data_IF_684682085257
#
_entry.id   IF_684682085257
#
_cell.length_a   1.000
_cell.length_b   1.000
_cell.length_c   1.000
_cell.angle_alpha   90.00
_cell.angle_beta   90.00
_cell.angle_gamma   90.00
#
_symmetry.space_group_name_H-M   'P 1'
#
loop_
_entity.id
_entity.type
_entity.pdbx_description
1 polymer ?
#
# COMPACT_ATOMS: atom_id res chain seq x y z
N UNK A 1 -38.54 12.63 10.96
CA UNK A 1 -37.78 11.87 11.50
C UNK A 1 -37.37 10.72 11.05
N UNK A 2 -36.78 10.16 10.00
CA UNK A 2 -36.06 9.61 9.46
C UNK A 2 -35.57 8.04 11.25
N UNK A 3 -35.97 7.18 11.06
CA UNK A 3 -35.35 6.64 12.08
C UNK A 3 -33.66 6.30 11.96
N UNK A 4 -32.69 6.71 13.10
CA UNK A 4 -31.45 5.99 13.01
C UNK A 4 -31.49 4.50 12.07
N UNK A 5 -30.43 4.59 11.23
CA UNK A 5 -30.05 3.23 10.87
C UNK A 5 -29.67 2.08 12.09
N UNK A 6 -30.03 1.15 12.27
CA UNK A 6 -29.71 0.32 12.76
C UNK A 6 -28.02 0.25 12.90
N UNK A 7 -27.06 0.07 13.92
CA UNK A 7 -25.93 0.08 13.45
C UNK A 7 -25.81 -1.15 12.83
N UNK A 8 -24.89 -1.37 11.84
CA UNK A 8 -24.26 -2.58 11.26
C UNK A 8 -23.86 -3.41 11.70
N UNK A 9 -24.43 -4.70 12.11
CA UNK A 9 -24.01 -5.61 12.78
C UNK A 9 -23.00 -6.32 12.10
N UNK A 10 -21.38 -6.45 12.34
CA UNK A 10 -20.77 -6.45 11.70
C UNK A 10 -20.65 -8.23 11.73
N UNK A 11 -20.97 -8.10 10.51
CA UNK A 11 -21.38 -10.45 10.72
C UNK A 11 -20.49 -10.56 10.87
N UNK A 12 -20.72 -11.71 11.93
CA UNK A 12 -19.14 -12.57 11.87
C UNK A 12 -19.22 -13.77 10.99
N UNK A 13 -17.53 -13.93 11.01
CA UNK A 13 -17.18 -14.79 9.88
C UNK A 13 -17.68 -15.79 9.43
N UNK A 14 -18.04 -15.89 8.13
CA UNK A 14 -19.24 -16.75 7.27
C UNK A 14 -18.62 -17.96 8.13
N UNK A 15 -17.54 -18.64 8.23
CA UNK A 15 -17.05 -19.80 9.60
C UNK A 15 -17.75 -19.70 10.64
N UNK A 16 -17.85 -18.65 11.34
CA UNK A 16 -18.93 -18.35 12.51
C UNK A 16 -20.50 -19.12 12.45
N UNK A 17 -20.95 -18.81 11.38
CA UNK A 17 -22.41 -18.92 11.16
C UNK A 17 -22.70 -20.61 10.96
N UNK A 18 -24.19 -20.90 11.69
CA UNK A 18 -24.57 -21.90 11.52
C UNK A 18 -25.23 -22.73 9.68
N UNK A 19 -24.64 -24.00 9.40
CA UNK A 19 -24.76 -24.19 7.94
C UNK A 19 -25.84 -23.67 7.15
N UNK A 20 -27.06 -23.54 8.13
CA UNK A 20 -28.17 -22.75 7.66
C UNK A 20 -28.46 -21.37 7.35
N UNK A 21 -27.79 -20.74 7.82
CA UNK A 21 -27.50 -19.20 8.12
C UNK A 21 -26.32 -19.00 6.25
N UNK A 22 -25.29 -20.23 6.26
CA UNK A 22 -24.39 -20.39 5.27
C UNK A 22 -25.31 -20.33 3.39
N UNK A 23 -26.10 -21.28 3.50
CA UNK A 23 -27.12 -21.67 2.54
C UNK A 23 -28.02 -20.53 2.86
N UNK A 24 -28.29 -19.95 3.45
CA UNK A 24 -29.28 -18.56 3.10
C UNK A 24 -28.69 -17.22 2.90
N UNK A 25 -27.27 -17.30 2.73
CA UNK A 25 -26.50 -16.36 1.81
C UNK A 25 -25.82 -16.47 0.82
N UNK A 26 -25.68 -18.15 0.39
CA UNK A 26 -25.66 -18.44 -1.01
C UNK A 26 -26.83 -18.22 -1.79
N UNK A 27 -28.02 -18.40 -1.43
CA UNK A 27 -29.58 -18.16 -1.68
C UNK A 27 -29.63 -17.15 -2.55
N UNK A 28 -28.85 -15.99 -1.79
CA UNK A 28 -28.95 -14.91 -2.61
C UNK A 28 -28.57 -14.97 -4.09
N UNK A 29 -27.43 -15.73 -4.37
CA UNK A 29 -26.50 -15.20 -5.43
C UNK A 29 -26.83 -16.49 -6.45
N UNK A 30 -27.09 -17.88 -5.76
CA UNK A 30 -26.95 -19.50 -6.52
C UNK A 30 -28.82 -19.48 -6.33
N UNK A 31 -29.15 -20.12 -7.55
CA UNK A 31 -30.69 -19.90 -7.63
C UNK A 31 -30.58 -21.79 -7.36
N UNK A 32 -31.50 -22.77 -6.77
CA UNK A 32 -31.57 -23.91 -6.43
C UNK A 32 -30.15 -24.42 -6.06
N UNK A 33 -29.71 -25.88 -6.32
CA UNK A 33 -28.86 -26.48 -6.03
C UNK A 33 -28.69 -26.74 -4.45
N UNK A 34 -29.65 -27.43 -3.68
CA UNK A 34 -29.38 -27.58 -2.27
C UNK A 34 -28.68 -28.08 -2.01
N UNK A 35 -28.63 -29.22 -2.77
CA UNK A 35 -27.38 -30.30 -1.97
C UNK A 35 -26.19 -30.28 -2.08
N UNK A 36 -25.64 -29.46 -3.20
CA UNK A 36 -24.62 -28.66 -3.31
C UNK A 36 -24.06 -27.38 -2.16
N UNK A 37 -25.01 -26.84 -1.99
CA UNK A 37 -24.88 -25.33 -0.69
C UNK A 37 -24.97 -25.65 0.40
N UNK A 38 -25.72 -27.16 0.78
CA UNK A 38 -25.79 -27.54 2.11
C UNK A 38 -24.35 -28.49 2.30
N UNK A 39 -23.67 -29.25 1.16
CA UNK A 39 -22.39 -29.69 1.31
C UNK A 39 -21.43 -28.84 1.72
N UNK A 40 -21.19 -27.31 0.78
CA UNK A 40 -20.70 -26.15 1.11
C UNK A 40 -20.58 -25.78 2.55
N UNK A 41 -21.25 -25.65 3.00
CA UNK A 41 -21.92 -24.86 4.09
C UNK A 41 -21.36 -25.67 5.39
N UNK A 42 -21.47 -27.45 5.30
CA UNK A 42 -21.12 -28.10 6.65
C UNK A 42 -19.51 -28.58 6.11
N UNK A 43 -18.96 -27.95 4.99
CA UNK A 43 -17.52 -28.29 4.99
C UNK A 43 -16.69 -26.99 5.53
N UNK A 44 -17.32 -25.68 5.38
CA UNK A 44 -17.05 -24.62 5.82
C UNK A 44 -17.10 -24.32 7.61
N UNK A 45 -18.59 -24.76 8.17
CA UNK A 45 -18.56 -25.09 9.34
C UNK A 45 -17.57 -26.06 9.76
N UNK A 46 -17.29 -27.46 9.45
CA UNK A 46 -16.32 -28.26 9.87
C UNK A 46 -14.85 -27.79 10.12
N UNK A 47 -14.50 -26.15 9.74
CA UNK A 47 -13.07 -25.78 9.74
C UNK A 47 -12.98 -24.66 11.19
N UNK A 48 -14.22 -24.35 10.97
CA UNK A 48 -14.53 -23.42 12.34
C UNK A 48 -14.62 -24.74 13.41
N UNK A 49 -15.00 -25.51 13.42
CA UNK A 49 -15.52 -26.86 14.71
C UNK A 49 -13.91 -27.33 14.96
N UNK A 50 -13.19 -27.62 13.83
CA UNK A 50 -11.67 -27.70 13.56
C UNK A 50 -10.75 -27.12 14.84
N UNK A 51 -11.56 -25.59 14.35
CA UNK A 51 -10.61 -24.45 15.02
C UNK A 51 -10.85 -24.36 16.16
N UNK A 52 -12.25 -24.90 17.15
CA UNK A 52 -12.70 -25.17 18.64
C UNK A 52 -12.10 -26.77 18.62
N UNK A 53 -11.41 -27.31 18.24
CA UNK A 53 -10.80 -28.77 18.72
C UNK A 53 -9.83 -28.65 19.71
N UNK A 54 -9.56 -29.40 20.55
CA UNK A 54 -8.25 -29.51 21.41
C UNK A 54 -7.32 -29.70 20.35
N UNK A 55 -5.99 -29.02 21.24
CA UNK A 55 -5.16 -28.88 20.57
C UNK A 55 -4.35 -30.40 19.55
N UNK A 56 -4.35 -31.61 20.54
CA UNK A 56 -4.28 -32.87 20.49
C UNK A 56 -4.81 -33.31 19.24
N UNK A 57 -6.01 -33.10 18.86
CA UNK A 57 -7.25 -34.31 18.15
C UNK A 57 -7.23 -32.63 16.53
N UNK A 58 -7.03 -31.84 16.81
CA UNK A 58 -6.94 -30.99 15.72
C UNK A 58 -6.55 -31.02 14.53
N UNK A 59 -5.22 -31.64 14.38
CA UNK A 59 -4.14 -32.26 13.41
C UNK A 59 -4.96 -33.47 13.07
N UNK A 60 -5.02 -34.43 13.41
CA UNK A 60 -5.93 -35.17 13.05
C UNK A 60 -7.13 -34.78 12.11
N UNK A 61 -7.86 -33.97 12.27
CA UNK A 61 -9.06 -33.61 11.42
C UNK A 61 -9.13 -32.65 10.42
N UNK A 62 -8.57 -33.98 9.29
CA UNK A 62 -8.56 -33.78 7.63
C UNK A 62 -9.88 -32.63 7.01
N UNK A 63 -9.32 -32.28 6.51
CA UNK A 63 -10.79 -31.35 5.63
C UNK A 63 -11.48 -32.41 4.98
N UNK A 64 -12.32 -31.60 4.74
CA UNK A 64 -13.50 -32.37 3.78
C UNK A 64 -13.58 -31.91 2.49
N UNK A 65 -12.99 -32.88 1.79
CA UNK A 65 -13.00 -32.22 -0.05
C UNK A 65 -14.16 -32.81 -0.27
N UNK A 66 -14.64 -31.35 -1.36
CA UNK A 66 -15.90 -31.73 -1.75
C UNK A 66 -16.06 -32.08 -3.64
N UNK A 67 -16.46 -32.78 -4.15
CA UNK A 67 -16.65 -33.43 -5.56
C UNK A 67 -17.91 -33.06 -5.61
N UNK A 68 -18.66 -32.04 -7.20
CA UNK A 68 -19.13 -32.01 -7.20
C UNK A 68 -19.80 -32.59 -8.72
N UNK A 69 -21.10 -32.71 -9.25
CA UNK A 69 -21.07 -33.18 -9.97
C UNK A 69 -22.66 -33.32 -10.80
N UNK A 70 -22.34 -32.68 -12.12
CA UNK A 70 -23.40 -31.92 -12.68
C UNK A 70 -22.86 -31.72 -14.46
N UNK A 71 -23.89 -31.51 -14.98
CA UNK A 71 -23.80 -30.82 -16.28
C UNK A 71 -23.11 -29.53 -16.43
N UNK A 72 -22.28 -28.66 -17.52
CA UNK A 72 -21.88 -27.76 -17.72
C UNK A 72 -23.02 -26.43 -17.05
N UNK A 73 -22.30 -25.22 -16.67
CA UNK A 73 -23.76 -23.63 -16.61
C UNK A 73 -24.44 -24.02 -15.37
N UNK A 74 -24.49 -25.29 -14.77
CA UNK A 74 -25.43 -25.34 -13.41
C UNK A 74 -24.75 -24.63 -12.30
N UNK A 75 -23.69 -23.56 -12.58
CA UNK A 75 -23.42 -22.84 -11.09
C UNK A 75 -22.25 -23.24 -10.46
N UNK A 76 -21.80 -25.20 -10.10
CA UNK A 76 -20.62 -25.66 -9.82
C UNK A 76 -19.61 -24.63 -9.50
N UNK A 77 -19.32 -24.05 -10.30
CA UNK A 77 -18.12 -23.00 -9.95
C UNK A 77 -18.27 -21.52 -9.09
N UNK A 78 -19.24 -21.34 -9.67
CA UNK A 78 -19.89 -20.23 -8.74
C UNK A 78 -20.10 -20.23 -7.41
N UNK A 79 -20.81 -21.25 -7.29
CA UNK A 79 -20.82 -21.84 -5.75
C UNK A 79 -19.43 -22.09 -4.62
N UNK A 80 -18.35 -22.52 -5.94
CA UNK A 80 -17.35 -22.53 -5.01
C UNK A 80 -16.75 -21.11 -4.81
N UNK A 81 -16.71 -20.37 -5.58
CA UNK A 81 -15.99 -18.78 -5.85
C UNK A 81 -17.08 -17.76 -5.26
N UNK A 82 -18.57 -17.80 -4.78
CA UNK A 82 -18.79 -17.07 -4.00
C UNK A 82 -18.92 -17.95 -2.49
N UNK A 83 -18.67 -18.82 -2.46
CA UNK A 83 -18.01 -19.63 -0.91
C UNK A 83 -16.76 -18.65 -0.32
N UNK A 84 -16.57 -18.79 -1.27
CA UNK A 84 -14.19 -18.33 -0.88
C UNK A 84 -14.63 -16.86 -0.59
N UNK A 85 -15.28 -15.92 -1.25
CA UNK A 85 -15.82 -14.82 -1.67
C UNK A 85 -16.20 -14.79 0.24
N UNK A 86 -17.63 -15.35 0.51
CA UNK A 86 -17.83 -14.56 1.73
C UNK A 86 -17.11 -15.28 2.69
N UNK A 87 -16.27 -16.15 2.41
CA UNK A 87 -15.10 -16.75 3.76
C UNK A 87 -13.96 -15.81 3.90
N UNK A 88 -13.84 -14.60 3.07
CA UNK A 88 -12.68 -13.81 2.80
C UNK A 88 -11.40 -14.83 2.48
N UNK A 89 -11.57 -15.96 1.23
CA UNK A 89 -10.48 -17.04 1.58
C UNK A 89 -9.95 -17.16 -0.23
N UNK A 90 -8.53 -16.59 -0.26
CA UNK A 90 -8.05 -17.11 -1.44
C UNK A 90 -9.08 -18.16 -2.11
N UNK A 91 -8.55 -17.59 -3.33
CA UNK A 91 -9.50 -18.46 -4.47
C UNK A 91 -9.07 -18.72 -5.79
N UNK A 92 -8.43 -20.41 -6.32
CA UNK A 92 -8.04 -20.62 -7.72
C UNK A 92 -8.44 -21.39 -8.07
N UNK A 93 -9.10 -20.93 -9.58
CA UNK A 93 -9.78 -22.13 -10.77
C UNK A 93 -8.70 -22.52 -11.38
N UNK A 94 -8.01 -24.02 -11.24
CA UNK A 94 -7.56 -24.49 -12.17
C UNK A 94 -7.93 -25.66 -12.86
N UNK A 95 -7.96 -25.63 -14.02
CA UNK A 95 -8.05 -26.82 -15.12
C UNK A 95 -7.21 -28.09 -15.14
N UNK A 96 -7.65 -29.47 -14.73
CA UNK A 96 -6.73 -29.93 -14.68
C UNK A 96 -6.15 -31.11 -15.67
N UNK A 97 -6.69 -30.71 -17.09
CA UNK A 97 -6.04 -31.24 -18.26
C UNK A 97 -4.65 -30.31 -18.64
N UNK A 98 -4.55 -29.28 -18.15
CA UNK A 98 -3.30 -28.54 -18.16
C UNK A 98 -2.41 -28.77 -17.14
N UNK A 99 -2.44 -30.00 -16.80
CA UNK A 99 -1.02 -30.67 -15.80
C UNK A 99 -0.95 -32.17 -16.59
N UNK A 100 -1.89 -32.40 -17.46
CA UNK A 100 -2.13 -33.57 -18.46
C UNK A 100 -1.59 -34.03 -19.59
N UNK A 101 -1.13 -32.15 -20.25
CA UNK A 101 -0.68 -32.47 -21.25
C UNK A 101 0.99 -32.84 -21.66
N UNK A 102 1.02 -33.69 -22.45
CA UNK A 102 1.95 -34.61 -22.94
C UNK A 102 3.50 -33.25 -23.40
N UNK A 103 4.14 -33.21 -22.36
CA UNK A 103 5.42 -32.08 -22.66
C UNK A 103 6.28 -32.46 -21.94
N UNK A 104 7.94 -32.27 -22.07
CA UNK A 104 8.86 -31.85 -21.13
C UNK A 104 8.98 -30.89 -20.41
N UNK A 105 8.03 -29.79 -20.74
CA UNK A 105 8.22 -28.83 -19.70
C UNK A 105 6.45 -28.71 -19.28
N UNK A 106 6.49 -29.56 -18.77
CA UNK A 106 4.73 -29.09 -18.35
C UNK A 106 4.18 -28.42 -17.08
N UNK A 107 3.36 -27.92 -17.09
CA UNK A 107 2.58 -26.91 -16.06
C UNK A 107 3.33 -27.83 -14.43
N UNK A 108 3.94 -27.72 -13.87
CA UNK A 108 4.01 -28.21 -12.20
C UNK A 108 2.92 -28.42 -11.29
N UNK A 109 2.11 -29.04 -10.67
CA UNK A 109 1.19 -29.41 -10.02
C UNK A 109 1.47 -28.24 -8.75
N UNK A 110 2.83 -28.00 -8.46
CA UNK A 110 2.71 -27.33 -7.03
C UNK A 110 2.48 -26.03 -7.84
N UNK A 111 2.42 -25.60 -9.07
CA UNK A 111 2.09 -24.20 -9.24
C UNK A 111 0.75 -23.41 -8.90
N UNK A 112 -0.40 -24.80 -8.54
CA UNK A 112 -1.49 -24.16 -7.86
C UNK A 112 -1.32 -24.21 -6.58
N UNK A 113 -0.26 -24.69 -6.15
CA UNK A 113 -0.25 -24.21 -4.54
C UNK A 113 0.57 -22.26 -4.53
N UNK A 114 1.40 -22.80 -5.36
CA UNK A 114 2.52 -21.40 -5.35
C UNK A 114 0.99 -19.76 -5.83
N UNK A 115 0.53 -20.16 -7.26
CA UNK A 115 -0.27 -19.46 -7.63
C UNK A 115 -1.74 -18.90 -6.28
N UNK A 116 -2.15 -19.86 -5.60
CA UNK A 116 -2.91 -19.72 -4.44
C UNK A 116 -2.51 -19.02 -3.76
N UNK A 117 -0.98 -18.98 -3.10
CA UNK A 117 -0.22 -18.48 -2.05
C UNK A 117 -0.11 -16.75 -2.83
N UNK A 118 0.08 -16.80 -4.07
CA UNK A 118 -0.14 -15.47 -4.20
C UNK A 118 -1.62 -14.33 -4.91
N UNK A 119 -2.08 -15.13 -4.47
CA UNK A 119 -3.68 -14.71 -4.16
C UNK A 119 -3.87 -14.22 -2.92
N UNK A 120 -3.46 -14.87 -2.07
CA UNK A 120 -3.45 -14.66 -0.76
C UNK A 120 -3.22 -13.82 -0.35
N UNK A 121 -1.54 -13.81 -0.69
CA UNK A 121 -0.66 -12.54 -0.40
C UNK A 121 -1.53 -10.95 -0.87
N UNK A 122 -2.05 -11.40 -2.03
CA UNK A 122 -2.51 -10.04 -2.78
C UNK A 122 -3.65 -9.54 -2.03
N UNK A 123 -4.54 -10.21 -1.40
CA UNK A 123 -5.67 -10.45 -0.71
C UNK A 123 -5.37 -9.63 0.23
N UNK A 124 -4.40 -10.23 1.55
CA UNK A 124 -4.31 -9.15 2.42
C UNK A 124 -3.91 -8.07 2.06
N UNK A 125 -2.70 -8.30 1.19
CA UNK A 125 -2.07 -6.45 0.93
C UNK A 125 -3.01 -5.67 0.64
N UNK A 126 -4.01 -5.58 -0.04
CA UNK A 126 -5.31 -4.95 -0.55
C UNK A 126 -6.11 -4.66 1.04
N UNK A 127 -6.49 -5.57 1.79
CA UNK A 127 -6.90 -5.41 2.95
C UNK A 127 -6.23 -4.32 4.09
N UNK A 128 -4.64 -4.56 4.06
CA UNK A 128 -3.54 -3.70 4.40
C UNK A 128 -3.89 -2.46 4.26
N UNK A 129 -3.41 -2.36 2.98
CA UNK A 129 -3.57 -0.69 2.02
C UNK A 129 -5.23 -0.15 2.24
N UNK A 130 -6.22 -0.84 2.37
CA UNK A 130 -7.37 -0.20 2.64
C UNK A 130 -7.48 0.34 4.19
N UNK A 131 -6.38 -0.48 5.18
CA UNK A 131 -6.64 -0.01 6.59
C UNK A 131 -6.00 1.10 7.13
N UNK A 132 -4.73 1.08 6.03
CA UNK A 132 -3.58 2.49 6.57
C UNK A 132 -3.99 3.40 5.03
N UNK A 133 -5.38 3.37 4.22
CA UNK A 133 -5.59 4.07 3.03
C UNK A 133 -5.90 5.87 3.81
N UNK A 134 -6.77 5.97 5.02
CA UNK A 134 -6.97 7.21 5.74
C UNK A 134 -5.53 8.19 6.03
N UNK A 135 -4.89 7.38 6.58
CA UNK A 135 -3.11 7.84 6.77
C UNK A 135 -2.58 7.92 5.77
N UNK A 136 -2.43 7.38 4.68
CA UNK A 136 -1.48 7.43 3.77
C UNK A 136 -2.20 8.44 2.89
N UNK A 137 -3.20 9.06 2.77
CA UNK A 137 -4.38 10.47 2.30
C UNK A 137 -3.87 11.48 3.12
N UNK A 138 -3.61 11.71 4.54
CA UNK A 138 -3.42 12.77 4.89
C UNK A 138 -2.17 12.96 4.85
N UNK A 139 -1.33 12.26 5.03
CA UNK A 139 0.53 11.97 4.78
C UNK A 139 0.72 13.10 3.09
N UNK A 140 0.19 12.22 2.29
CA UNK A 140 -0.11 12.53 0.84
C UNK A 140 -0.47 14.20 0.57
N UNK A 141 -1.66 14.31 1.61
CA UNK A 141 -1.52 15.70 1.74
C UNK A 141 -1.01 16.90 2.09
N UNK A 142 0.00 16.66 3.25
CA UNK A 142 1.18 17.23 3.33
C UNK A 142 2.12 17.63 2.79
N UNK A 143 2.29 15.83 2.26
CA UNK A 143 3.45 16.09 1.38
C UNK A 143 3.38 17.22 0.21
N UNK A 144 1.71 17.18 -0.20
CA UNK A 144 1.44 18.14 -1.76
C UNK A 144 1.44 19.80 -0.94
N UNK A 145 0.77 19.83 0.24
CA UNK A 145 1.25 20.92 0.91
C UNK A 145 2.59 21.81 0.68
N UNK A 146 3.52 20.99 1.17
CA UNK A 146 4.69 21.04 0.89
C UNK A 146 5.46 21.33 -0.65
N UNK A 147 5.03 20.92 -1.47
CA UNK A 147 5.16 21.19 -2.93
C UNK A 147 4.33 22.33 -3.34
N UNK A 148 3.18 22.75 -3.22
CA UNK A 148 2.48 24.59 -2.96
C UNK A 148 3.15 25.00 -2.34
N UNK A 149 4.01 24.69 -1.17
CA UNK A 149 4.37 25.75 -0.37
C UNK A 149 5.51 25.88 0.23
N UNK A 150 7.00 25.81 -0.63
CA UNK A 150 8.39 25.04 -0.14
C UNK A 150 8.19 25.70 1.07
N UNK A 151 8.99 25.15 2.02
CA UNK A 151 10.02 25.97 3.21
C UNK A 151 10.59 26.80 2.94
N UNK A 152 10.83 28.11 4.02
CA UNK A 152 11.58 28.56 3.38
C UNK A 152 13.12 27.99 3.43
N UNK A 153 14.37 28.50 2.66
CA UNK A 153 15.73 27.43 3.16
C UNK A 153 16.20 27.85 4.34
N UNK A 154 16.30 26.91 5.18
CA UNK A 154 17.25 27.16 6.25
C UNK A 154 18.41 28.44 6.34
N UNK A 155 18.94 29.45 6.88
CA UNK A 155 20.09 29.89 6.42
C UNK A 155 20.85 29.17 7.03
N UNK A 156 22.43 28.88 6.31
CA UNK A 156 23.11 28.54 7.28
C UNK A 156 24.33 28.97 7.86
N UNK A 157 24.24 28.07 9.11
CA UNK A 157 24.48 28.26 10.49
C UNK A 157 25.85 29.09 10.38
N UNK A 158 25.99 29.85 10.91
CA UNK A 158 26.90 31.04 11.03
C UNK A 158 28.18 29.99 11.21
N UNK A 159 28.97 30.09 10.15
CA UNK A 159 30.54 29.08 11.14
C UNK A 159 30.95 29.22 12.05
N UNK A 160 31.47 28.32 13.02
CA UNK A 160 31.63 28.14 14.53
C UNK A 160 32.66 29.59 14.08
N UNK A 161 32.42 30.64 15.72
CA UNK A 161 33.44 31.22 16.00
C UNK A 161 34.66 31.32 15.99
N UNK A 162 35.53 31.39 15.13
CA UNK A 162 37.45 30.75 15.38
C UNK A 162 37.24 32.13 16.62
N UNK A 163 37.94 31.18 17.44
CA UNK A 163 38.26 32.04 19.11
C UNK A 163 38.83 33.57 18.22
N UNK A 164 38.78 34.77 19.27
CA UNK A 164 39.69 35.88 19.16
C UNK A 164 41.26 35.49 19.28
N UNK A 165 42.17 35.31 18.38
CA UNK A 165 43.86 35.26 18.41
C UNK A 165 44.00 36.85 18.26
N UNK A 166 44.85 37.34 18.94
CA UNK A 166 45.44 38.83 19.15
C UNK A 166 46.39 39.01 18.16
N UNK A 167 45.80 40.15 16.73
CA UNK A 167 46.65 40.67 15.91
C UNK A 167 46.30 41.07 14.46
N UNK A 168 46.55 42.74 14.63
CA UNK A 168 46.57 43.42 13.25
C UNK A 168 45.55 43.50 12.42
N UNK A 169 45.03 44.62 12.44
CA UNK A 169 44.06 45.69 12.00
C UNK A 169 44.97 45.88 10.38
N UNK A 170 43.97 45.75 9.70
CA UNK A 170 43.79 46.81 8.12
C UNK A 170 42.42 46.46 7.57
N UNK A 171 42.39 47.47 6.75
CA UNK A 171 41.05 48.46 6.40
C UNK A 171 40.33 48.43 6.15
N UNK A 172 39.10 48.30 5.96
CA UNK A 172 37.72 48.72 4.62
C UNK A 172 36.72 47.96 4.45
N UNK A 173 35.80 48.00 5.39
CA UNK A 173 33.89 48.11 5.27
C UNK A 173 33.32 48.15 6.37
N UNK A 174 32.62 49.03 6.17
CA UNK A 174 31.55 49.31 7.12
C UNK A 174 30.82 48.60 8.58
N UNK A 175 31.45 48.18 9.73
CA UNK A 175 31.03 47.31 10.37
C UNK A 175 29.46 47.24 10.46
N UNK A 176 28.39 46.31 10.82
CA UNK A 176 27.25 45.95 11.56
C UNK A 176 27.07 46.86 12.41
N UNK A 177 26.42 47.66 12.25
CA UNK A 177 25.82 48.27 13.62
C UNK A 177 25.00 47.63 14.60
N UNK A 178 26.17 47.38 15.95
CA UNK A 178 25.52 46.71 17.10
C UNK A 178 24.89 47.72 18.09
N UNK A 179 24.02 47.82 18.13
CA UNK A 179 23.19 48.20 19.15
C UNK A 179 23.10 47.44 20.60
N UNK A 180 24.19 48.00 21.37
CA UNK A 180 24.51 47.61 22.71
C UNK A 180 23.61 47.78 23.94
N UNK A 181 22.63 47.64 24.43
CA UNK A 181 21.96 47.82 25.61
C UNK A 181 22.59 47.79 26.98
N UNK A 182 22.57 48.06 28.10
CA UNK A 182 23.69 48.37 29.16
C UNK A 182 23.70 46.90 29.80
N UNK A 183 22.72 45.93 29.63
CA UNK A 183 22.69 44.96 30.31
C UNK A 183 23.74 43.49 29.28
N UNK A 184 24.61 43.96 28.09
CA UNK A 184 24.99 43.06 27.68
C UNK A 184 23.88 41.56 26.90
N UNK A 185 22.83 41.73 26.55
CA UNK A 185 22.23 40.65 26.09
C UNK A 185 22.18 41.39 24.85
N UNK A 186 22.49 40.35 23.75
CA UNK A 186 22.19 40.47 22.32
C UNK A 186 21.03 40.13 22.23
N UNK A 187 19.79 40.36 21.88
CA UNK A 187 18.75 39.58 21.53
C UNK A 187 18.46 39.55 20.16
N UNK A 188 18.65 38.74 19.25
CA UNK A 188 18.81 38.44 17.61
C UNK A 188 17.18 39.30 17.18
N UNK A 189 17.27 40.26 16.83
CA UNK A 189 15.99 40.52 16.03
C UNK A 189 15.47 39.63 14.98
N UNK A 190 16.51 38.44 14.58
CA UNK A 190 16.29 38.24 13.82
C UNK A 190 14.56 36.58 13.79
N UNK A 191 15.27 36.51 15.29
CA UNK A 191 13.99 35.59 16.37
C UNK A 191 12.13 36.24 16.23
N UNK A 192 12.33 37.62 16.22
CA UNK A 192 10.69 37.70 16.04
C UNK A 192 10.36 37.76 14.50
N UNK A 193 11.50 38.33 13.99
CA UNK A 193 10.64 37.96 12.13
C UNK A 193 10.40 36.66 11.85
N UNK A 194 11.24 35.70 12.19
CA UNK A 194 11.30 34.37 11.58
C UNK A 194 10.03 34.07 12.47
N UNK A 195 9.60 34.31 13.55
CA UNK A 195 8.35 33.52 14.51
C UNK A 195 7.03 34.68 13.98
N UNK A 196 7.30 35.27 13.24
CA UNK A 196 6.22 36.47 12.23
C UNK A 196 5.92 35.44 11.40
N UNK A 197 7.29 35.36 10.31
CA UNK A 197 6.79 34.88 9.06
C UNK A 197 6.64 33.33 9.05
N UNK A 198 7.00 32.13 10.39
CA UNK A 198 6.32 30.88 10.27
C UNK A 198 5.03 31.32 10.47
N UNK A 199 4.12 32.12 11.59
CA UNK A 199 3.07 32.38 11.66
C UNK A 199 1.90 32.93 10.36
N UNK A 200 2.85 33.76 9.89
CA UNK A 200 2.52 33.99 8.03
C UNK A 200 2.04 32.79 7.66
N UNK A 201 3.18 32.06 7.58
CA UNK A 201 3.02 30.68 6.66
C UNK A 201 2.28 29.87 7.29
N UNK A 202 2.34 29.18 7.98
CA UNK A 202 0.90 28.33 9.18
C UNK A 202 -0.72 28.94 8.39
N UNK A 203 -0.72 30.54 8.55
CA UNK A 203 -2.18 30.47 8.26
C UNK A 203 -2.24 30.70 6.47
N UNK A 204 -0.80 30.91 5.83
CA UNK A 204 -0.98 30.78 4.31
C UNK A 204 -1.28 29.04 4.31
N UNK A 205 -0.84 28.05 4.98
CA UNK A 205 -0.63 26.33 4.66
C UNK A 205 -1.95 26.62 4.65
N UNK A 206 -2.43 26.75 6.22
CA UNK A 206 -4.15 26.52 6.66
C UNK A 206 -4.95 26.65 5.71
N UNK A 207 -4.88 27.64 5.02
CA UNK A 207 -6.08 28.80 3.77
C UNK A 207 -5.94 27.28 2.25
N UNK A 208 -4.45 27.55 2.29
CA UNK A 208 -4.05 26.39 1.44
C UNK A 208 -4.43 24.75 1.18
N UNK A 209 -4.51 23.96 2.60
CA UNK A 209 -5.35 23.12 3.21
C UNK A 209 -6.82 23.21 2.76
N UNK A 210 -7.31 24.11 3.64
CA UNK A 210 -8.76 23.94 2.78
C UNK A 210 -9.18 24.61 1.20
N UNK A 211 -8.34 25.41 0.56
CA UNK A 211 -8.60 25.23 -0.65
C UNK A 211 -8.35 23.43 -1.71
N UNK A 212 -7.48 22.82 -0.97
CA UNK A 212 -7.04 21.81 -1.47
C UNK A 212 -8.24 20.56 -1.13
N UNK A 213 -8.83 20.91 0.17
CA UNK A 213 -10.25 19.76 0.34
C UNK A 213 -11.02 20.41 -0.31
N UNK A 214 -11.46 21.36 -1.08
CA UNK A 214 -12.50 22.00 -1.80
C UNK A 214 -12.64 21.73 -2.93
N UNK A 215 -11.15 21.42 -3.44
CA UNK A 215 -10.61 21.04 -5.24
C UNK A 215 -10.73 22.01 -6.09
N UNK A 216 -10.51 23.09 -5.33
CA UNK A 216 -9.79 24.86 -6.10
C UNK A 216 -9.09 24.61 -6.73
N UNK A 217 -7.77 23.83 -6.67
CA UNK A 217 -6.61 23.65 -7.33
C UNK A 217 -6.23 22.28 -8.03
N UNK A 218 -7.20 21.92 -8.15
CA UNK A 218 -7.05 20.59 -9.66
C UNK A 218 -6.37 20.52 -10.52
N UNK A 219 -6.59 21.95 -11.41
CA UNK A 219 -5.91 22.07 -12.77
C UNK A 219 -4.51 22.59 -12.08
N UNK A 220 -4.41 23.19 -11.24
CA UNK A 220 -2.84 23.65 -10.85
C UNK A 220 -1.89 22.16 -11.28
N UNK A 221 -0.61 22.72 -11.95
CA UNK A 221 0.42 21.62 -12.09
C UNK A 221 1.47 21.86 -11.05
N UNK A 222 2.12 20.62 -10.28
CA UNK A 222 3.39 20.51 -9.61
C UNK A 222 4.34 19.62 -9.86
N UNK A 223 5.46 20.02 -9.53
CA UNK A 223 6.71 19.16 -9.78
C UNK A 223 6.50 17.93 -8.87
N UNK A 224 6.99 16.88 -9.40
CA UNK A 224 6.93 15.30 -8.20
C UNK A 224 8.20 14.96 -8.69
N UNK A 225 8.84 14.37 -7.51
CA UNK A 225 9.81 13.40 -8.01
C UNK A 225 9.15 12.19 -7.86
N UNK A 226 8.79 11.12 -8.98
CA UNK A 226 8.46 9.92 -8.91
C UNK A 226 9.61 9.09 -9.19
N UNK A 227 9.35 7.60 -8.50
CA UNK A 227 10.31 6.70 -8.24
C UNK A 227 10.03 5.87 -9.80
N UNK A 228 10.81 6.20 -10.57
CA UNK A 228 10.86 5.39 -12.16
C UNK A 228 10.87 3.84 -11.79
N UNK A 229 10.03 2.43 -11.57
CA UNK A 229 10.07 1.65 -11.67
C UNK A 229 10.09 1.14 -13.60
N UNK A 230 11.36 0.48 -13.50
CA UNK A 230 11.59 0.17 -15.08
C UNK A 230 12.31 0.81 -15.87
N UNK A 231 13.72 0.15 -16.25
CA UNK A 231 14.12 1.17 -17.70
C UNK A 231 13.08 0.60 -19.04
N UNK A 232 12.82 1.17 -20.11
CA UNK A 232 12.18 0.67 -21.03
C UNK A 232 13.17 0.65 -21.99
N UNK A 233 14.57 -0.02 -21.75
CA UNK A 233 15.71 0.17 -22.35
C UNK A 233 16.53 -1.29 -22.21
N UNK A 234 15.82 -2.33 -21.69
CA UNK A 234 16.27 -3.47 -22.00
C UNK A 234 15.19 -4.76 -22.91
N UNK A 235 14.58 -4.59 -23.49
CA UNK A 235 13.81 -5.55 -24.23
C UNK A 235 14.39 -5.36 -26.25
N UNK A 236 15.69 -4.12 -25.98
CA UNK A 236 16.53 -3.94 -27.11
C UNK A 236 17.65 -4.95 -27.35
N UNK A 237 18.37 -5.43 -26.32
CA UNK A 237 19.27 -6.47 -26.41
C UNK A 237 18.96 -8.06 -26.15
N UNK A 238 18.18 -8.35 -27.66
CA UNK A 238 18.30 -9.77 -28.12
C UNK A 238 19.77 -10.45 -27.15
N UNK A 239 19.58 -10.93 -26.45
CA UNK A 239 20.83 -12.03 -25.98
C UNK A 239 21.52 -12.57 -27.17
N UNK A 240 22.72 -12.79 -27.31
CA UNK A 240 23.13 -13.55 -28.46
C UNK A 240 23.33 -14.97 -28.06
N UNK A 241 22.36 -15.79 -29.15
CA UNK A 241 21.91 -17.30 -29.02
C UNK A 241 23.72 -18.17 -28.42
N UNK A 242 23.54 -18.59 -27.23
CA UNK A 242 24.77 -19.32 -26.75
C UNK A 242 24.63 -19.51 -25.19
N UNK A 243 24.41 -19.06 -24.97
CA UNK A 243 24.20 -19.23 -22.81
C UNK A 243 22.77 -18.77 -22.36
N UNK A 244 21.87 -19.91 -22.16
CA UNK A 244 20.82 -19.42 -21.62
C UNK A 244 20.97 -20.39 -19.93
N UNK A 245 21.32 -19.93 -19.04
CA UNK A 245 21.17 -20.67 -17.55
C UNK A 245 21.26 -19.90 -16.23
N UNK A 246 22.08 -18.82 -16.45
CA UNK A 246 22.98 -18.39 -15.03
C UNK A 246 22.23 -16.84 -15.01
N UNK A 247 22.12 -16.34 -15.98
CA UNK A 247 21.98 -14.57 -15.99
C UNK A 247 20.63 -14.08 -15.20
N UNK A 248 19.76 -14.96 -14.99
CA UNK A 248 17.76 -14.34 -14.43
C UNK A 248 18.45 -13.76 -13.46
N UNK A 249 18.89 -14.13 -12.68
CA UNK A 249 18.94 -14.13 -10.95
C UNK A 249 19.94 -13.03 -10.58
N UNK A 250 21.31 -12.89 -11.65
CA UNK A 250 22.25 -11.97 -11.53
C UNK A 250 21.72 -10.33 -12.25
N UNK A 251 20.78 -10.26 -12.86
CA UNK A 251 19.84 -9.20 -13.36
C UNK A 251 18.81 -8.65 -12.64
N UNK A 252 18.36 -9.66 -11.61
CA UNK A 252 17.55 -9.14 -10.37
C UNK A 252 18.29 -8.51 -9.13
N UNK A 253 19.68 -9.13 -9.52
CA UNK A 253 20.07 -8.75 -8.22
C UNK A 253 21.06 -7.07 -8.69
N UNK A 254 21.73 -7.13 -9.42
CA UNK A 254 21.63 -5.69 -10.08
C UNK A 254 20.79 -4.81 -10.26
N UNK A 255 19.75 -5.02 -10.14
CA UNK A 255 18.86 -4.35 -10.16
C UNK A 255 18.08 -3.86 -8.76
N UNK A 256 18.41 -4.13 -7.68
CA UNK A 256 18.44 -4.10 -6.82
C UNK A 256 19.07 -3.26 -5.86
N UNK A 257 20.41 -3.66 -6.53
CA UNK A 257 22.07 -2.67 -5.96
C UNK A 257 21.81 -0.86 -6.52
N UNK A 258 20.86 -1.10 -7.93
CA UNK A 258 21.10 0.06 -8.53
C UNK A 258 20.15 1.12 -7.65
N UNK A 259 21.01 2.28 -7.57
CA UNK A 259 20.06 3.32 -6.63
C UNK A 259 18.92 3.99 -8.03
N UNK A 260 17.98 3.80 -7.13
CA UNK A 260 16.66 3.99 -7.70
C UNK A 260 16.38 5.60 -8.14
N UNK A 261 16.15 5.83 -9.84
CA UNK A 261 17.02 7.21 -10.18
C UNK A 261 15.33 8.08 -9.93
N UNK A 262 15.20 8.79 -9.00
CA UNK A 262 13.91 9.67 -9.18
C UNK A 262 13.91 10.40 -10.36
N UNK A 263 12.96 10.53 -11.51
CA UNK A 263 13.17 11.65 -11.84
C UNK A 263 11.92 12.54 -11.68
N UNK A 264 12.28 13.82 -12.28
CA UNK A 264 11.07 14.70 -11.72
C UNK A 264 10.48 15.09 -13.04
N UNK A 265 8.94 15.06 -13.01
CA UNK A 265 7.42 14.99 -13.92
C UNK A 265 6.69 16.12 -12.99
N UNK A 266 6.49 17.15 -14.31
CA UNK A 266 5.23 18.20 -13.67
C UNK A 266 3.97 17.18 -14.24
N UNK A 267 3.14 17.40 -13.28
CA UNK A 267 1.64 16.74 -13.46
C UNK A 267 0.63 17.51 -12.99
N UNK A 268 -0.70 17.81 -12.85
CA UNK A 268 -2.12 18.03 -12.44
C UNK A 268 -1.77 17.68 -11.38
N UNK A 269 -2.43 18.15 -10.12
CA UNK A 269 -2.41 18.28 -8.66
C UNK A 269 -3.63 16.67 -8.56
N UNK A 270 -4.64 16.76 -8.90
CA UNK A 270 -5.10 15.43 -8.82
C UNK A 270 -4.69 14.45 -9.46
N UNK A 271 -3.64 14.43 -10.28
CA UNK A 271 -2.75 13.32 -10.38
C UNK A 271 -1.41 13.22 -9.55
N UNK A 272 -0.84 14.64 -9.45
CA UNK A 272 -0.09 14.45 -8.33
C UNK A 272 -0.59 13.95 -6.68
N UNK A 273 -1.87 13.95 -6.46
CA UNK A 273 -2.23 13.40 -5.34
C UNK A 273 -2.30 11.95 -5.32
N UNK A 274 -2.72 11.22 -6.27
CA UNK A 274 -2.95 9.86 -6.22
C UNK A 274 -1.81 9.08 -6.35
N UNK A 275 -0.89 9.32 -7.24
CA UNK A 275 0.58 8.99 -7.04
C UNK A 275 1.23 9.51 -5.79
N UNK A 276 1.35 10.21 -4.52
CA UNK A 276 1.91 10.63 -3.35
C UNK A 276 0.88 10.08 -2.59
N UNK A 277 -0.47 9.23 -2.72
CA UNK A 277 -0.92 8.27 -2.26
C UNK A 277 -0.63 6.96 -2.24
N UNK A 278 -0.15 6.34 -3.04
CA UNK A 278 0.43 5.31 -3.54
C UNK A 278 1.61 5.06 -3.11
N UNK A 279 2.34 6.08 -3.53
CA UNK A 279 3.59 6.06 -2.56
C UNK A 279 3.94 5.91 -1.16
N UNK A 280 3.02 7.01 -0.49
CA UNK A 280 2.44 6.52 0.83
C UNK A 280 2.12 5.39 1.69
N UNK A 281 1.02 4.69 0.51
CA UNK A 281 0.30 3.25 0.81
C UNK A 281 1.85 2.30 0.85
N UNK A 282 2.63 2.61 -0.13
CA UNK A 282 3.84 1.65 -0.46
C UNK A 282 5.19 1.62 0.95
N UNK A 283 4.97 2.69 1.36
CA UNK A 283 5.78 2.39 2.78
C UNK A 283 5.21 2.68 3.95
N UNK A 284 4.25 2.27 3.81
CA UNK A 284 3.14 2.33 5.20
C UNK A 284 2.81 0.71 5.55
N UNK A 285 3.14 0.09 4.15
CA UNK A 285 2.65 -1.47 4.14
C UNK A 285 3.82 -1.86 3.82
N UNK A 286 4.22 -2.53 5.27
CA UNK A 286 5.35 -3.31 5.24
C UNK A 286 5.06 -4.67 4.54
N UNK A 287 5.97 -5.17 4.00
CA UNK A 287 5.67 -6.69 2.98
C UNK A 287 6.42 -7.43 3.86
N UNK A 288 6.68 -7.63 4.46
CA UNK A 288 7.07 -8.41 5.77
C UNK A 288 6.33 -8.75 6.53
N UNK A 289 5.59 -7.86 7.16
CA UNK A 289 4.39 -7.99 7.70
C UNK A 289 3.17 -9.11 6.81
N UNK A 290 3.19 -8.67 6.06
CA UNK A 290 1.82 -9.02 4.79
C UNK A 290 2.17 -10.82 4.49
N UNK A 291 3.50 -11.19 4.37
CA UNK A 291 4.21 -12.08 4.49
C UNK A 291 3.81 -13.11 5.66
N UNK A 292 3.90 -12.90 6.78
CA UNK A 292 3.88 -13.23 8.14
C UNK A 292 3.06 -13.72 8.67
#
# INVERSE_FOLDING_TARGET
>A
MPAPAAPEETLPWLEELPPRKIVAELDRYIVGQEVAKKAVAIAVRNRWRRSQAPEDIRDEILPNNIIMIGPTGVGKTEIARRLARLAGAPFLKVEASKFTEVGYVGRDVESMVRELVDVAINMVRSEREDDVYPQAETRAEERLLDLLLPPAPTPPLPPPASRPGVGSREAGENPPLFVVSSKGDVTPKAAEADVEAQERRRRTREKLRQQLKEGKLEEREVEIEVQQQGFPGLEMMQPPQGMEGTDVNFTELLQEMLPKKKKRRTVHLHEARRILIDEELKKLVDMDDVVN
#
